data_IF_111282883550
#
_entry.id   IF_111282883550
#
_cell.length_a   1.000
_cell.length_b   1.000
_cell.length_c   1.000
_cell.angle_alpha   90.00
_cell.angle_beta   90.00
_cell.angle_gamma   90.00
#
_symmetry.space_group_name_H-M   'P 1'
#
loop_
_entity.id
_entity.type
_entity.pdbx_description
1 polymer ?
#
# COMPACT_ATOMS: atom_id res chain seq x y z
N UNK A 1 -14.14 -17.34 -19.08
CA UNK A 1 -14.15 -15.63 -18.12
C UNK A 1 -12.90 -16.39 -17.21
N UNK A 2 -11.37 -15.87 -16.86
CA UNK A 2 -10.67 -16.24 -16.18
C UNK A 2 -11.23 -15.55 -14.69
N UNK A 3 -10.94 -16.17 -13.52
CA UNK A 3 -11.32 -15.84 -12.54
C UNK A 3 -11.43 -14.48 -11.97
N UNK A 4 -12.32 -13.59 -11.65
CA UNK A 4 -12.03 -12.54 -10.79
C UNK A 4 -11.40 -11.93 -9.28
N UNK A 5 -10.12 -11.38 -9.57
CA UNK A 5 -9.44 -11.55 -8.33
C UNK A 5 -10.28 -10.76 -7.87
N UNK A 6 -10.19 -10.43 -6.24
CA UNK A 6 -10.65 -9.31 -5.32
C UNK A 6 -9.83 -9.15 -4.43
N UNK A 7 -9.25 -7.58 -4.25
CA UNK A 7 -8.34 -6.97 -3.17
C UNK A 7 -9.23 -6.10 -1.83
N UNK A 8 -8.75 -6.19 -0.74
CA UNK A 8 -9.35 -5.44 0.42
C UNK A 8 -8.40 -4.21 0.20
N UNK A 9 -8.46 -3.30 0.15
CA UNK A 9 -7.25 -2.04 0.42
C UNK A 9 -8.45 -1.49 1.49
N UNK A 10 -7.20 -1.04 2.20
CA UNK A 10 -7.61 -0.16 3.80
C UNK A 10 -6.95 0.91 3.72
N UNK A 11 -7.50 2.20 4.07
CA UNK A 11 -7.43 3.38 3.87
C UNK A 11 -6.54 4.08 5.36
N UNK A 12 -5.25 4.46 5.79
CA UNK A 12 -4.95 4.86 6.87
C UNK A 12 -4.87 6.51 6.62
N UNK A 13 -4.49 7.45 5.53
CA UNK A 13 -4.00 8.75 5.16
C UNK A 13 -3.30 8.55 5.04
N UNK A 14 -2.12 9.45 5.18
CA UNK A 14 -0.87 10.26 4.56
C UNK A 14 -0.77 10.92 3.59
N UNK A 15 0.25 10.95 3.11
CA UNK A 15 0.43 12.10 1.70
C UNK A 15 0.07 11.77 0.54
N UNK A 16 -0.17 10.00 0.33
CA UNK A 16 -1.07 9.60 -0.85
C UNK A 16 -2.22 10.32 -1.08
N UNK A 17 -3.23 10.14 0.53
CA UNK A 17 -4.37 10.86 0.41
C UNK A 17 -4.34 12.41 0.90
N UNK A 18 -3.35 13.10 0.87
CA UNK A 18 -2.81 13.98 0.99
C UNK A 18 -3.42 15.20 -0.25
N UNK A 19 -3.83 16.47 -0.10
CA UNK A 19 -4.29 17.63 -0.76
C UNK A 19 -3.51 19.19 -0.32
N UNK A 20 -3.19 19.48 -1.46
CA UNK A 20 -2.46 20.97 -1.79
C UNK A 20 -3.04 21.38 -2.77
N UNK A 21 -1.81 23.24 -2.46
CA UNK A 21 -2.33 23.63 -4.19
C UNK A 21 -1.68 23.04 -5.14
N UNK A 22 -2.88 23.12 -6.23
CA UNK A 22 -2.57 22.34 -7.59
C UNK A 22 -1.41 22.36 -8.37
N UNK A 23 -0.36 21.20 -8.58
CA UNK A 23 0.78 21.18 -8.95
C UNK A 23 1.87 20.95 -7.93
N UNK A 24 1.66 21.48 -6.78
CA UNK A 24 2.84 21.27 -5.68
C UNK A 24 2.98 19.84 -4.58
N UNK A 25 4.79 20.14 -4.35
CA UNK A 25 4.64 18.76 -3.93
C UNK A 25 4.86 19.32 -2.02
N UNK A 26 5.08 20.28 -1.71
CA UNK A 26 5.04 21.08 -0.27
C UNK A 26 3.88 21.72 -0.03
N UNK A 27 3.90 22.43 1.04
CA UNK A 27 2.48 22.65 2.06
C UNK A 27 0.94 21.96 1.46
N UNK A 28 1.03 21.05 1.51
CA UNK A 28 -0.14 20.08 1.65
C UNK A 28 -0.38 19.45 2.96
N UNK A 29 -2.24 19.07 2.93
CA UNK A 29 -2.28 18.39 4.13
C UNK A 29 -2.59 17.00 3.89
N UNK A 30 -1.65 15.95 4.46
CA UNK A 30 -2.67 14.83 4.84
C UNK A 30 -3.32 14.27 5.28
N UNK A 31 -3.90 13.05 4.24
CA UNK A 31 -5.20 12.80 5.02
C UNK A 31 -6.63 13.25 4.70
N UNK A 32 -6.63 14.03 3.42
CA UNK A 32 -7.71 14.65 3.11
C UNK A 32 -8.61 14.10 2.43
N UNK A 33 -8.01 12.96 1.30
CA UNK A 33 -9.38 11.88 0.69
C UNK A 33 -9.54 10.47 1.25
N UNK A 34 -10.43 9.77 0.67
CA UNK A 34 -10.44 9.10 1.28
C UNK A 34 -10.23 7.74 0.75
N UNK A 35 -10.50 6.01 1.51
CA UNK A 35 -9.76 5.23 0.40
C UNK A 35 -10.53 4.89 -1.32
N UNK A 36 -11.57 5.47 -1.14
CA UNK A 36 -12.72 5.00 -2.28
C UNK A 36 -12.16 6.48 -3.19
N UNK A 37 -11.78 7.17 -2.91
CA UNK A 37 -11.21 8.79 -3.67
C UNK A 37 -10.15 8.13 -4.28
N UNK A 38 -9.13 7.73 -3.68
CA UNK A 38 -8.01 7.40 -4.21
C UNK A 38 -7.90 6.10 -5.43
N UNK A 39 -8.79 5.10 -5.20
CA UNK A 39 -9.71 4.06 -6.02
C UNK A 39 -9.84 4.58 -7.21
N UNK A 40 -11.18 5.50 -6.94
CA UNK A 40 -11.32 6.44 -7.62
C UNK A 40 -10.03 6.85 -9.41
N UNK A 41 -9.17 7.44 -8.73
CA UNK A 41 -7.54 8.25 -9.73
C UNK A 41 -7.50 7.05 -10.21
N UNK A 42 -7.91 5.61 -9.94
CA UNK A 42 -7.28 4.17 -10.67
C UNK A 42 -7.87 4.03 -11.64
N UNK A 43 -7.38 4.46 -13.12
CA UNK A 43 -8.41 4.52 -14.53
C UNK A 43 -8.76 2.31 -14.49
N UNK A 44 -10.35 2.52 -14.74
CA UNK A 44 -10.99 1.36 -14.62
C UNK A 44 -9.88 -0.38 -15.40
N UNK A 45 -9.68 0.34 -16.62
CA UNK A 45 -8.85 -0.45 -17.43
C UNK A 45 -7.55 -1.04 -17.16
N UNK A 46 -6.93 0.11 -16.14
CA UNK A 46 -5.59 -0.85 -15.46
C UNK A 46 -6.32 -1.74 -14.19
N UNK A 47 -7.46 -1.80 -13.60
CA UNK A 47 -7.33 -2.56 -12.55
C UNK A 47 -7.59 -4.23 -13.37
N UNK A 48 -7.67 -4.42 -14.52
CA UNK A 48 -7.82 -5.35 -14.93
C UNK A 48 -8.74 -6.05 -14.71
N UNK A 49 -8.95 -7.26 -14.67
CA UNK A 49 -10.02 -8.13 -13.96
C UNK A 49 -10.12 -8.70 -12.44
N UNK A 50 -9.62 -7.14 -11.69
CA UNK A 50 -9.35 -7.28 -10.34
C UNK A 50 -10.87 -6.74 -9.78
N UNK A 51 -11.47 -7.30 -8.26
CA UNK A 51 -12.76 -6.21 -7.80
C UNK A 51 -11.52 -5.53 -6.71
N UNK A 52 -11.73 -4.28 -6.82
CA UNK A 52 -11.24 -4.08 -5.41
C UNK A 52 -11.98 -2.85 -4.45
N UNK A 53 -12.39 -3.57 -3.08
CA UNK A 53 -12.94 -3.18 -2.10
C UNK A 53 -12.29 -2.44 -1.43
N UNK A 54 -12.75 -0.62 -0.67
CA UNK A 54 -11.89 -0.13 -0.22
C UNK A 54 -12.65 -0.12 1.42
N UNK A 55 -11.90 0.29 2.70
CA UNK A 55 -12.43 0.31 3.71
C UNK A 55 -11.47 1.23 4.13
N UNK A 56 -11.82 2.57 5.06
CA UNK A 56 -11.31 3.47 6.22
C UNK A 56 -11.01 2.81 7.10
N UNK A 57 -9.82 2.94 7.46
CA UNK A 57 -9.83 2.60 9.15
C UNK A 57 -9.16 4.07 9.60
N UNK A 58 -8.70 4.86 9.08
CA UNK A 58 -8.19 6.15 9.68
C UNK A 58 -7.82 6.98 8.72
N UNK A 59 -8.22 8.48 8.82
CA UNK A 59 -7.45 9.43 7.51
C UNK A 59 -6.49 10.17 8.37
N UNK A 60 -5.47 10.07 8.64
CA UNK A 60 -4.13 10.41 9.66
C UNK A 60 -3.03 10.82 9.35
N UNK A 61 -2.02 11.72 9.28
CA UNK A 61 -0.87 11.70 9.44
C UNK A 61 0.00 10.30 9.76
N UNK A 62 1.07 9.73 9.52
CA UNK A 62 1.87 8.68 9.86
C UNK A 62 1.92 8.65 11.49
N UNK A 63 2.18 9.36 11.58
CA UNK A 63 2.53 10.22 12.96
C UNK A 63 1.91 10.27 14.07
N UNK A 64 0.62 10.25 13.57
CA UNK A 64 -0.42 10.43 14.45
C UNK A 64 -1.21 8.93 14.41
N UNK A 65 -1.21 7.71 14.14
CA UNK A 65 -1.20 6.68 14.13
C UNK A 65 -1.12 6.27 15.47
N UNK A 66 -2.00 5.64 15.83
CA UNK A 66 -2.15 4.92 17.15
C UNK A 66 -1.82 3.51 17.28
N UNK A 67 -1.54 2.69 18.46
CA UNK A 67 -1.51 1.45 18.86
C UNK A 67 -2.88 1.18 18.43
N UNK A 68 -3.87 1.77 18.59
CA UNK A 68 -5.40 1.05 18.59
C UNK A 68 -5.95 0.74 16.92
N UNK A 69 -5.37 1.77 16.08
CA UNK A 69 -5.31 1.64 14.82
C UNK A 69 -4.77 0.50 14.12
N UNK A 70 -3.22 0.17 14.73
CA UNK A 70 -2.88 -0.97 14.29
C UNK A 70 -3.36 -2.25 14.31
N UNK A 71 -4.16 -2.42 15.74
CA UNK A 71 -4.62 -3.20 16.45
C UNK A 71 -5.60 -4.04 15.45
N UNK A 72 -7.05 -2.16 15.19
CA UNK A 72 -8.27 -2.46 14.44
C UNK A 72 -7.99 -2.90 13.11
N UNK A 73 -6.40 -2.37 12.62
CA UNK A 73 -5.85 -3.14 10.92
C UNK A 73 -5.65 -4.20 11.10
N UNK A 74 -5.49 -4.76 12.16
CA UNK A 74 -4.79 -6.13 11.81
C UNK A 74 -5.93 -7.13 12.05
N UNK A 75 -6.72 -6.92 13.07
CA UNK A 75 -8.16 -7.44 13.48
C UNK A 75 -8.98 -7.77 12.22
N UNK A 76 -8.99 -6.38 11.35
CA UNK A 76 -9.63 -6.80 9.95
C UNK A 76 -8.88 -7.40 8.96
N UNK A 77 -7.23 -7.66 8.94
CA UNK A 77 -7.24 -8.39 7.83
C UNK A 77 -6.98 -9.50 8.43
N UNK A 78 -7.13 -10.03 9.28
CA UNK A 78 -7.04 -11.59 10.36
C UNK A 78 -8.73 -12.35 9.62
N UNK A 79 -9.83 -11.32 10.62
CA UNK A 79 -11.20 -11.44 10.03
C UNK A 79 -11.18 -11.58 8.23
N UNK A 80 -10.80 -11.31 7.68
CA UNK A 80 -10.98 -11.69 6.29
C UNK A 80 -10.37 -12.80 5.80
N UNK A 81 -8.90 -13.32 6.28
CA UNK A 81 -7.67 -13.69 6.17
C UNK A 81 -8.22 -15.56 5.02
N UNK A 82 -9.17 -15.57 6.38
CA UNK A 82 -9.56 -16.89 5.30
C UNK A 82 -11.14 -17.06 4.62
N UNK A 83 -11.52 -15.78 3.97
CA UNK A 83 -12.36 -15.80 3.12
C UNK A 83 -11.77 -16.34 1.50
N UNK A 84 -12.90 -17.54 0.97
CA UNK A 84 -12.34 -17.99 -0.10
C UNK A 84 -12.14 -16.59 -1.34
N UNK A 85 -12.78 -15.74 -1.33
CA UNK A 85 -13.47 -14.91 -2.17
C UNK A 85 -11.82 -13.55 -2.27
N UNK A 86 -11.07 -13.39 -1.29
CA UNK A 86 -10.38 -12.50 -1.06
C UNK A 86 -8.78 -12.97 -1.12
N UNK A 87 -8.44 -12.24 -2.36
CA UNK A 87 -6.84 -12.79 -2.57
C UNK A 87 -5.91 -12.03 -1.88
N UNK A 88 -6.16 -11.04 -1.68
CA UNK A 88 -4.98 -10.18 -0.90
C UNK A 88 -5.36 -9.26 0.01
N UNK A 89 -4.70 -8.21 0.34
CA UNK A 89 -4.84 -7.08 1.49
C UNK A 89 -3.86 -5.99 0.68
N UNK A 90 -4.53 -4.56 0.51
CA UNK A 90 -3.32 -3.63 0.73
C UNK A 90 -3.74 -2.71 1.44
N UNK A 91 -2.92 -1.49 2.31
CA UNK A 91 -2.79 -0.51 3.13
C UNK A 91 -2.11 0.24 2.35
N UNK A 92 -2.89 1.52 2.35
CA UNK A 92 -2.46 2.99 1.99
C UNK A 92 -1.90 3.74 3.21
N UNK A 93 -0.95 3.79 2.99
CA UNK A 93 -0.02 4.41 4.40
C UNK A 93 0.72 5.89 4.34
N UNK A 94 0.70 6.65 5.43
CA UNK A 94 1.95 7.57 5.35
C UNK A 94 3.21 7.29 5.40
N UNK A 95 4.30 8.05 4.76
CA UNK A 95 5.57 7.08 4.51
C UNK A 95 6.43 7.69 5.85
N UNK A 96 6.71 8.16 6.95
CA UNK A 96 7.03 8.44 7.77
C UNK A 96 7.09 7.44 8.86
N UNK A 97 5.98 6.84 9.14
CA UNK A 97 6.36 5.49 9.86
C UNK A 97 5.32 4.22 9.00
N UNK A 98 5.44 4.13 8.11
CA UNK A 98 4.77 3.19 7.54
C UNK A 98 5.87 2.14 7.32
N UNK A 99 7.10 1.79 7.80
CA UNK A 99 7.66 0.94 7.95
C UNK A 99 7.66 0.09 9.22
N UNK A 100 7.42 0.49 10.87
CA UNK A 100 6.38 0.16 11.81
C UNK A 100 5.25 -0.52 11.02
N UNK A 101 4.41 0.27 10.59
CA UNK A 101 2.91 -0.21 10.56
C UNK A 101 3.25 -2.09 9.65
N UNK A 102 4.65 -1.47 8.80
CA UNK A 102 4.52 -2.92 8.33
C UNK A 102 5.14 -4.39 8.99
N UNK A 103 6.24 -4.18 9.60
CA UNK A 103 6.57 -4.90 10.81
C UNK A 103 5.40 -5.40 11.76
N UNK A 104 4.62 -4.11 12.52
CA UNK A 104 3.62 -4.91 13.14
C UNK A 104 2.64 -6.06 12.35
N UNK A 105 2.15 -5.25 11.56
CA UNK A 105 1.61 -6.18 10.94
C UNK A 105 2.47 -7.54 10.29
N UNK A 106 3.06 -7.48 9.69
CA UNK A 106 4.08 -8.85 9.69
C UNK A 106 4.15 -9.94 10.86
N UNK A 107 3.90 -9.51 12.03
CA UNK A 107 4.08 -10.14 13.49
C UNK A 107 3.10 -10.78 13.91
N UNK A 108 1.96 -9.36 12.89
CA UNK A 108 -0.03 -10.24 14.10
C UNK A 108 -0.38 -10.25 12.95
N UNK A 109 -0.64 -10.43 11.73
CA UNK A 109 -1.33 -10.83 10.66
C UNK A 109 -1.41 -12.51 10.38
N UNK A 110 -1.72 -13.11 10.53
CA UNK A 110 -2.45 -14.97 10.19
C UNK A 110 -2.91 -15.17 8.65
N UNK A 111 -2.35 -14.92 7.83
CA UNK A 111 -2.81 -14.96 6.71
C UNK A 111 -1.55 -15.25 5.82
N UNK A 112 -1.26 -16.31 4.75
CA UNK A 112 -0.08 -16.25 3.73
C UNK A 112 -0.90 -15.69 2.46
N UNK A 113 -2.21 -14.93 2.63
CA UNK A 113 -2.38 -14.00 1.25
C UNK A 113 -1.34 -12.83 1.66
N UNK A 114 -1.27 -12.69 0.51
CA UNK A 114 -0.05 -10.91 -0.04
C UNK A 114 -0.95 -9.87 1.00
N UNK A 115 -0.32 -9.19 1.97
CA UNK A 115 -0.33 -8.02 2.61
C UNK A 115 0.44 -6.95 1.83
N UNK A 116 0.20 -6.52 1.23
CA UNK A 116 1.33 -5.52 0.57
C UNK A 116 0.60 -3.48 1.28
N UNK A 117 1.70 -3.13 1.53
CA UNK A 117 1.53 -2.05 2.14
C UNK A 117 2.34 -0.97 1.09
N UNK A 118 1.82 0.56 1.03
CA UNK A 118 2.58 1.34 -0.31
C UNK A 118 2.03 3.24 0.55
N UNK A 119 2.42 3.20 0.10
CA UNK A 119 2.18 5.26 -0.27
C UNK A 119 2.44 6.57 -0.95
N UNK A 120 2.53 7.17 -0.70
CA UNK A 120 3.17 8.09 -2.03
C UNK A 120 4.51 8.99 -0.77
N UNK A 121 5.57 9.49 -2.20
CA UNK A 121 6.07 10.71 -1.50
C UNK A 121 5.28 12.26 -1.66
N UNK A 122 4.67 12.22 -2.91
CA UNK A 122 4.03 13.23 -3.07
C UNK A 122 2.17 13.19 -3.19
N UNK A 123 1.44 14.47 -2.57
CA UNK A 123 0.31 14.48 -2.22
C UNK A 123 -0.46 14.47 -3.86
N UNK A 124 -1.55 13.96 -3.54
CA UNK A 124 -2.57 13.34 -4.10
C UNK A 124 -2.73 14.61 -5.75
N UNK A 125 -2.59 15.41 -5.46
CA UNK A 125 -2.72 17.30 -6.53
C UNK A 125 -0.96 17.88 -6.70
N UNK A 126 0.11 17.04 -6.25
CA UNK A 126 1.06 17.45 -7.12
C UNK A 126 1.19 16.93 -8.47
N UNK A 127 1.81 17.55 -9.39
CA UNK A 127 2.08 17.49 -10.74
C UNK A 127 2.17 16.25 -11.47
N UNK A 128 2.85 15.74 -10.68
CA UNK A 128 3.71 14.60 -10.52
C UNK A 128 3.25 13.34 -9.54
N UNK A 129 2.20 13.19 -8.99
CA UNK A 129 1.90 12.32 -8.12
C UNK A 129 1.99 10.85 -8.33
N UNK A 130 2.94 10.03 -7.47
CA UNK A 130 3.28 8.73 -7.34
C UNK A 130 2.29 7.76 -6.75
N UNK A 131 1.08 8.08 -6.00
CA UNK A 131 0.41 7.64 -5.17
C UNK A 131 -0.60 6.74 -6.02
N UNK A 132 -0.93 7.32 -7.70
CA UNK A 132 -1.61 6.59 -8.05
C UNK A 132 -0.97 5.03 -8.67
N UNK A 133 0.29 5.07 -9.24
CA UNK A 133 1.04 4.36 -10.03
C UNK A 133 1.14 3.52 -8.32
N UNK A 134 1.99 3.48 -7.38
CA UNK A 134 2.28 2.95 -6.42
C UNK A 134 1.19 1.96 -5.94
N UNK A 135 -0.36 2.83 -5.72
CA UNK A 135 -1.31 1.63 -5.35
C UNK A 135 -1.93 0.95 -6.08
N UNK A 136 -1.63 0.90 -7.53
CA UNK A 136 -1.71 0.06 -8.70
C UNK A 136 -1.08 -1.43 -8.66
N UNK A 137 0.42 -0.73 -8.71
CA UNK A 137 1.13 -1.79 -8.17
C UNK A 137 0.95 -2.77 -7.19
N UNK A 138 0.62 -1.83 -5.94
CA UNK A 138 0.15 -2.59 -4.98
C UNK A 138 -0.82 -3.86 -5.08
N UNK A 139 -2.02 -3.05 -5.74
CA UNK A 139 -2.86 -4.16 -6.13
C UNK A 139 -2.54 -5.33 -6.98
N UNK A 140 -1.62 -4.89 -7.85
CA UNK A 140 -1.76 -6.27 -8.67
C UNK A 140 0.02 -7.10 -7.36
N UNK A 141 0.47 -6.58 -7.02
CA UNK A 141 1.35 -7.51 -6.62
C UNK A 141 0.47 -8.20 -5.36
N UNK A 142 -1.01 -7.57 -4.69
CA UNK A 142 -1.57 -8.63 -3.50
C UNK A 142 -2.70 -9.55 -4.33
N UNK A 143 -2.58 -9.44 -5.90
CA UNK A 143 -3.10 -10.63 -6.43
C UNK A 143 -2.30 -11.81 -7.04
N UNK A 144 -0.83 -11.63 -6.88
CA UNK A 144 0.05 -12.57 -7.48
C UNK A 144 0.88 -13.74 -6.80
N UNK A 145 0.33 -14.74 -7.07
CA UNK A 145 0.83 -15.86 -6.94
C UNK A 145 1.93 -16.18 -5.84
N UNK A 146 2.75 -15.69 -6.80
CA UNK A 146 4.20 -15.72 -6.71
C UNK A 146 4.20 -14.60 -5.22
N UNK A 147 3.40 -14.00 -4.14
CA UNK A 147 3.94 -13.28 -3.48
C UNK A 147 3.17 -13.83 -1.90
N UNK A 148 2.15 -14.65 -1.91
CA UNK A 148 1.92 -15.41 -1.43
C UNK A 148 2.57 -16.28 -0.26
N UNK A 149 2.70 -16.05 0.87
CA UNK A 149 3.54 -16.36 2.21
C UNK A 149 4.81 -16.18 2.70
N UNK A 150 5.25 -14.02 1.07
CA UNK A 150 6.17 -14.10 1.81
C UNK A 150 6.21 -12.77 2.91
N UNK A 151 4.93 -12.97 3.79
CA UNK A 151 4.98 -12.18 4.70
C UNK A 151 4.10 -10.57 4.25
N UNK A 152 4.34 -9.60 5.19
CA UNK A 152 3.81 -8.59 4.81
C UNK A 152 4.86 -7.90 3.92
N UNK A 153 4.21 -7.33 2.48
CA UNK A 153 5.57 -6.60 1.39
C UNK A 153 5.14 -5.00 1.89
N UNK A 154 6.22 -4.19 1.22
CA UNK A 154 6.14 -3.08 1.11
C UNK A 154 6.39 -2.86 -0.87
N UNK A 155 5.44 -2.69 -1.02
CA UNK A 155 5.40 -2.01 -2.51
C UNK A 155 5.55 -0.39 -2.88
N UNK A 156 6.61 -0.13 -3.77
CA UNK A 156 7.01 1.71 -3.75
C UNK A 156 7.96 1.80 -4.40
N UNK A 157 7.29 2.43 -5.59
CA UNK A 157 7.99 3.08 -6.89
C UNK A 157 8.47 1.94 -7.79
N UNK A 158 7.69 0.93 -7.81
CA UNK A 158 7.79 -0.71 -8.19
C UNK A 158 8.43 -1.79 -7.80
N UNK A 159 9.71 -1.14 -6.85
CA UNK A 159 10.41 -2.21 -5.75
C UNK A 159 9.36 -2.57 -4.54
N UNK A 160 9.65 -3.84 -4.36
CA UNK A 160 9.00 -4.59 -3.56
C UNK A 160 9.80 -5.26 -2.37
N UNK A 161 9.95 -5.15 -0.91
CA UNK A 161 10.55 -5.30 0.16
C UNK A 161 10.15 -5.75 1.09
N UNK A 162 10.53 -6.80 2.08
CA UNK A 162 9.61 -7.31 3.14
C UNK A 162 9.95 -6.40 4.38
N UNK A 163 8.56 -6.30 4.72
CA UNK A 163 8.21 -5.82 6.04
C UNK A 163 9.70 -6.09 7.08
N UNK A 164 10.66 -6.18 7.19
CA UNK A 164 11.88 -7.03 8.44
C UNK A 164 12.60 -6.37 7.88
N UNK A 165 12.89 -5.62 6.62
CA UNK A 165 14.37 -5.21 6.37
C UNK A 165 13.99 -3.66 5.79
N UNK A 166 12.71 -3.42 5.20
CA UNK A 166 12.34 -2.10 4.47
C UNK A 166 12.95 -1.05 5.65
N UNK A 167 13.07 -0.02 4.86
CA UNK A 167 13.47 1.18 5.92
C UNK A 167 13.18 2.84 4.84
N UNK A 168 12.90 3.73 5.27
CA UNK A 168 12.49 4.93 4.57
C UNK A 168 14.32 5.59 4.47
N UNK A 169 14.46 5.68 3.31
CA UNK A 169 16.35 6.33 3.33
C UNK A 169 15.88 7.65 2.57
N UNK A 170 14.93 8.27 2.37
CA UNK A 170 14.78 9.67 2.06
C UNK A 170 13.84 10.17 2.40
N UNK A 171 13.58 11.47 2.16
CA UNK A 171 12.70 12.48 2.32
C UNK A 171 12.08 13.01 1.50
N UNK A 172 12.73 12.72 0.14
CA UNK A 172 12.86 13.60 -0.96
C UNK A 172 12.86 12.64 -2.16
N UNK A 173 11.96 12.68 -3.37
CA UNK A 173 12.54 11.60 -4.53
C UNK A 173 11.17 10.91 -4.02
N UNK A 174 11.04 9.95 -5.32
CA UNK A 174 9.89 8.81 -5.07
C UNK A 174 10.41 7.75 -5.24
N UNK A 175 11.15 7.29 -4.93
CA UNK A 175 12.29 6.11 -4.14
C UNK A 175 12.40 6.34 -2.48
N UNK A 176 11.72 6.31 -1.97
CA UNK A 176 11.59 6.95 -0.92
C UNK A 176 12.51 5.68 0.52
N UNK A 177 11.82 4.41 -0.22
CA UNK A 177 12.85 3.42 0.19
C UNK A 177 13.51 2.35 0.15
N UNK A 178 14.28 1.82 1.00
CA UNK A 178 14.86 0.62 0.62
C UNK A 178 15.02 -0.85 1.43
N UNK A 179 16.03 -1.92 1.27
CA UNK A 179 16.13 -2.65 2.06
C UNK A 179 17.34 -2.67 2.50
N UNK A 180 17.16 -2.92 3.82
CA UNK A 180 18.77 -2.34 4.78
C UNK A 180 19.63 -3.04 4.55
N UNK A 181 19.18 -4.53 4.37
CA UNK A 181 20.39 -5.73 4.46
C UNK A 181 20.08 -6.67 3.24
N UNK A 182 19.06 -6.82 2.30
CA UNK A 182 19.01 -7.72 1.81
C UNK A 182 18.46 -7.40 0.19
N UNK A 183 18.26 -5.58 0.06
CA UNK A 183 17.43 -5.37 -0.79
C UNK A 183 16.13 -5.24 -1.01
N UNK A 184 15.91 -4.88 -2.13
CA UNK A 184 14.51 -5.35 -2.85
C UNK A 184 14.45 -6.69 -2.91
N UNK A 185 13.13 -7.60 -2.72
CA UNK A 185 13.27 -8.92 -3.14
C UNK A 185 12.33 -8.80 -4.23
N UNK A 186 11.78 -7.83 -5.09
CA UNK A 186 11.69 -7.93 -6.85
C UNK A 186 10.96 -6.65 -7.32
N UNK A 187 10.27 -6.65 -7.93
CA UNK A 187 10.10 -5.26 -9.02
C UNK A 187 8.43 -5.56 -9.35
N UNK A 188 7.63 -4.76 -9.45
CA UNK A 188 6.28 -4.40 -10.12
C UNK A 188 6.87 -3.67 -11.23
N UNK A 189 6.59 -4.21 -12.41
CA UNK A 189 6.54 -3.84 -14.05
C UNK A 189 5.38 -4.38 -14.69
N UNK A 190 5.13 -2.71 -15.07
CA UNK A 190 3.68 -2.75 -15.61
C UNK A 190 2.58 -4.02 -14.66
N UNK A 191 2.52 -5.44 -15.46
CA UNK A 191 1.26 -6.27 -14.45
C UNK A 191 1.90 -7.46 -14.20
N UNK A 192 3.26 -7.36 -14.26
CA UNK A 192 4.41 -8.45 -13.40
C UNK A 192 4.86 -8.50 -12.42
N UNK A 193 4.94 -9.24 -11.25
CA UNK A 193 5.81 -9.29 -10.20
C UNK A 193 6.90 -10.32 -10.60
N UNK A 194 8.21 -9.62 -10.44
CA UNK A 194 9.45 -10.41 -10.83
C UNK A 194 9.76 -10.47 -9.44
N UNK A 195 10.33 -11.46 -8.90
CA UNK A 195 10.85 -11.87 -7.52
C UNK A 195 12.08 -12.81 -7.79
N UNK A 196 13.28 -12.08 -6.92
CA UNK A 196 15.03 -12.46 -7.31
C UNK A 196 15.05 -13.50 -6.83
#
# INVERSE_FOLDING_TARGET
MEPQSKVIVFGMGGTIAGTGSAGKSINYQPGQLDVDDLLQNIPPDMRLHTTVVGQQICNVNSDDVTSQQWIDLACRINARASDPEVDGFVVTHGTDTLEETAYFLNLTVKTKKPVVITGAMRPATALSADGPLNLMQAIRLATNRQAYGLGVLVCFAGHVFGARDVEKATTFGVEGFTGRNSGCLGYVIEDDFQLY
#
